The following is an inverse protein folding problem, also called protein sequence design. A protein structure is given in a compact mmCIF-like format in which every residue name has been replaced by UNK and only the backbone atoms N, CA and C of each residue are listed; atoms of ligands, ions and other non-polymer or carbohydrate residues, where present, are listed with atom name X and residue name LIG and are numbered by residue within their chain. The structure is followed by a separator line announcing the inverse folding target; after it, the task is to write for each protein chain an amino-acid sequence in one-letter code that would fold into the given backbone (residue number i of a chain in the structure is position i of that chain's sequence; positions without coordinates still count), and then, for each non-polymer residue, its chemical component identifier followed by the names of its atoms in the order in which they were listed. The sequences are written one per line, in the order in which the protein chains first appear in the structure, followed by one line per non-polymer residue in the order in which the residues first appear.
data_IF_579790034574
#
_entry.id   IF_579790034574
#
_cell.length_a   1.000
_cell.length_b   1.000
_cell.length_c   1.000
_cell.angle_alpha   90.00
_cell.angle_beta   90.00
_cell.angle_gamma   90.00
#
_symmetry.space_group_name_H-M   'P 1'
#
loop_
_entity.id
_entity.type
_entity.pdbx_description
1 polymer ?
#
# COMPACT_ATOMS: atom_id res chain seq x y z
N UNK A 1 -3.82 -20.34 -16.59
CA UNK A 1 -3.10 -20.94 -15.28
C UNK A 1 -3.59 -20.38 -14.09
N UNK A 2 -4.72 -20.52 -13.71
CA UNK A 2 -4.76 -19.77 -12.36
C UNK A 2 -3.67 -20.38 -11.13
N UNK A 3 -3.18 -18.84 -10.65
CA UNK A 3 -2.50 -19.46 -9.58
C UNK A 3 -3.25 -18.49 -8.36
N UNK A 4 -4.01 -19.73 -7.66
CA UNK A 4 -4.42 -19.63 -6.53
C UNK A 4 -3.56 -19.62 -5.52
N UNK A 5 -3.19 -18.36 -5.10
CA UNK A 5 -2.94 -18.36 -3.49
C UNK A 5 -3.60 -18.15 -2.08
N UNK A 6 -3.14 -18.61 -1.46
CA UNK A 6 -4.12 -19.22 -0.52
C UNK A 6 -3.39 -18.99 0.87
N UNK A 7 -2.03 -18.05 0.99
CA UNK A 7 -1.83 -17.21 2.17
C UNK A 7 -3.22 -16.02 2.12
N UNK A 8 -3.19 -15.61 4.08
CA UNK A 8 -3.78 -14.91 4.30
C UNK A 8 -3.88 -13.60 4.15
N UNK A 9 -4.73 -13.28 3.39
CA UNK A 9 -5.19 -11.64 3.03
C UNK A 9 -5.48 -10.80 4.38
N UNK A 10 -4.47 -10.60 5.27
CA UNK A 10 -5.15 -9.84 6.62
C UNK A 10 -4.98 -8.55 6.14
N UNK A 11 -5.73 -7.94 5.07
CA UNK A 11 -5.84 -6.50 4.75
C UNK A 11 -6.69 -5.59 5.74
N UNK A 12 -6.10 -5.09 6.58
CA UNK A 12 -6.80 -4.12 7.49
C UNK A 12 -7.90 -3.11 6.80
N UNK A 13 -9.28 -3.48 7.03
CA UNK A 13 -10.69 -2.70 6.27
C UNK A 13 -10.42 -1.25 6.46
N UNK A 14 -9.83 -0.49 7.49
CA UNK A 14 -9.31 0.79 7.71
C UNK A 14 -8.56 1.21 6.91
N UNK A 15 -7.92 0.68 6.29
CA UNK A 15 -6.86 1.12 5.24
C UNK A 15 -7.45 2.60 3.96
N UNK A 16 -7.39 4.27 3.95
CA UNK A 16 -7.53 4.96 3.85
C UNK A 16 -6.84 5.56 2.62
N UNK A 17 -6.88 6.38 1.97
CA UNK A 17 -5.81 6.95 1.26
C UNK A 17 -5.51 8.51 1.67
N UNK A 18 -4.05 8.79 2.46
CA UNK A 18 -3.72 9.58 2.96
C UNK A 18 -3.07 8.72 4.16
N UNK A 19 -2.99 7.36 4.08
CA UNK A 19 -2.40 6.64 5.46
C UNK A 19 -0.84 6.33 5.01
N UNK A 20 -0.04 6.10 5.72
CA UNK A 20 1.07 5.58 5.77
C UNK A 20 1.15 4.08 6.15
N UNK A 21 1.28 3.45 5.89
CA UNK A 21 1.53 1.77 5.91
C UNK A 21 2.95 1.41 6.32
N UNK A 22 3.09 0.50 7.11
CA UNK A 22 4.22 0.05 7.55
C UNK A 22 4.01 -1.23 7.17
N UNK A 23 4.70 -2.39 6.47
CA UNK A 23 4.67 -3.46 5.51
C UNK A 23 5.72 -4.27 5.97
N UNK A 24 5.44 -5.53 7.04
CA UNK A 24 6.42 -6.26 7.92
C UNK A 24 6.68 -7.57 7.03
N UNK A 25 7.81 -7.73 6.01
CA UNK A 25 8.18 -9.01 5.18
C UNK A 25 8.60 -10.12 6.43
N UNK A 26 7.71 -11.37 6.63
CA UNK A 26 7.67 -12.10 7.61
C UNK A 26 8.99 -12.92 7.22
N UNK A 27 9.34 -12.94 6.01
CA UNK A 27 10.80 -14.13 5.50
C UNK A 27 11.99 -13.51 5.97
N UNK A 28 12.72 -12.10 6.37
CA UNK A 28 13.06 -11.60 6.32
C UNK A 28 13.53 -10.23 7.27
N UNK A 29 12.07 -10.37 8.02
CA UNK A 29 11.89 -9.18 9.36
C UNK A 29 12.24 -7.71 8.80
N UNK A 30 12.00 -7.25 7.53
CA UNK A 30 12.24 -5.95 6.45
C UNK A 30 10.76 -5.27 7.10
N UNK A 31 11.18 -4.18 7.71
CA UNK A 31 10.04 -2.66 7.68
C UNK A 31 10.19 -2.18 6.09
N UNK A 32 8.91 -2.20 5.76
CA UNK A 32 8.79 -0.74 4.13
C UNK A 32 7.93 -0.01 4.64
N UNK A 33 8.09 1.10 4.28
CA UNK A 33 7.00 2.63 4.46
C UNK A 33 6.41 2.83 3.11
N UNK A 34 5.00 2.71 2.97
CA UNK A 34 4.26 2.69 1.98
C UNK A 34 3.01 4.58 2.24
N UNK A 35 3.16 5.31 1.18
CA UNK A 35 2.12 6.16 1.54
C UNK A 35 1.41 5.72 0.39
N UNK A 36 -0.16 5.66 0.58
CA UNK A 36 -1.50 5.17 -0.07
C UNK A 36 -2.11 6.82 -1.04
N UNK A 37 -1.97 6.54 -2.45
CA UNK A 37 -2.10 7.87 -3.18
C UNK A 37 -3.68 7.48 -3.89
N UNK A 38 -3.91 8.40 -4.43
CA UNK A 38 -4.96 8.65 -5.26
C UNK A 38 -4.74 9.67 -6.11
N UNK A 39 -4.76 9.02 -7.18
CA UNK A 39 -4.73 10.10 -8.67
C UNK A 39 -6.01 10.14 -9.92
N UNK A 40 -6.54 11.01 -9.76
CA UNK A 40 -7.84 11.58 -10.24
C UNK A 40 -7.82 11.38 -12.02
N UNK A 41 -6.52 11.90 -12.25
CA UNK A 41 -6.17 12.04 -13.92
C UNK A 41 -5.79 10.91 -14.99
N UNK A 42 -5.70 9.96 -13.53
CA UNK A 42 -5.19 8.35 -14.33
C UNK A 42 -6.59 7.71 -14.64
N UNK A 43 -6.17 6.89 -16.02
CA UNK A 43 -7.40 6.12 -16.50
C UNK A 43 -8.03 5.42 -15.66
N UNK A 44 -8.94 4.78 -15.69
CA UNK A 44 -9.59 3.27 -14.61
C UNK A 44 -8.53 2.48 -14.33
N UNK A 45 -7.69 2.07 -14.95
CA UNK A 45 -6.46 1.25 -14.79
C UNK A 45 -5.29 1.29 -13.55
N UNK A 46 -5.03 2.57 -12.98
CA UNK A 46 -4.53 3.13 -12.29
C UNK A 46 -4.45 4.52 -11.09
N UNK A 47 -5.39 4.30 -10.71
CA UNK A 47 -6.30 5.59 -9.94
C UNK A 47 -5.66 5.57 -8.22
N UNK A 48 -4.94 4.18 -8.32
CA UNK A 48 -4.83 4.09 -6.77
C UNK A 48 -3.02 4.33 -6.99
N UNK A 49 -2.66 4.51 -5.65
CA UNK A 49 -1.04 4.36 -5.72
C UNK A 49 -0.56 3.55 -4.49
N UNK A 50 0.21 3.22 -4.20
CA UNK A 50 1.39 2.88 -3.33
C UNK A 50 2.56 3.64 -3.50
N UNK A 51 2.89 4.34 -2.94
CA UNK A 51 4.52 4.94 -2.88
C UNK A 51 5.26 4.40 -1.87
N UNK A 52 5.88 3.61 -2.10
CA UNK A 52 7.33 3.34 -1.23
C UNK A 52 7.98 4.70 -0.91
N UNK A 53 8.31 4.68 0.24
CA UNK A 53 8.55 6.38 1.08
C UNK A 53 10.38 5.92 0.65
N UNK A 54 10.89 5.18 1.48
CA UNK A 54 12.35 4.70 0.86
C UNK A 54 13.11 5.17 -0.44
N UNK A 55 12.42 4.39 -1.76
CA UNK A 55 12.46 4.23 -2.88
C UNK A 55 11.86 4.99 -3.80
N UNK A 56 11.07 5.72 -3.79
CA UNK A 56 10.07 6.39 -4.26
C UNK A 56 9.14 5.75 -5.57
N UNK A 57 9.56 4.50 -5.02
CA UNK A 57 8.86 3.16 -6.44
C UNK A 57 7.50 3.59 -6.31
N UNK A 58 6.65 3.34 -7.00
CA UNK A 58 4.86 3.70 -7.48
C UNK A 58 4.39 2.77 -8.04
N UNK A 59 3.53 1.37 -6.76
CA UNK A 59 2.17 0.60 -7.68
C UNK A 59 1.48 1.49 -7.84
N UNK A 60 0.69 0.93 -9.24
CA UNK A 60 -0.52 2.05 -9.78
C UNK A 60 -1.72 0.44 -9.81
N UNK A 61 -2.50 0.55 -9.28
CA UNK A 61 -3.80 -0.11 -9.40
C UNK A 61 -5.46 0.70 -9.43
N UNK A 62 -5.73 -0.51 -10.05
CA UNK A 62 -7.47 0.28 -10.49
C UNK A 62 -8.22 0.54 -9.01
N UNK A 63 -8.00 -0.08 -7.94
CA UNK A 63 -8.77 -0.14 -6.68
C UNK A 63 -7.59 -0.31 -5.58
N UNK A 64 -8.11 -0.20 -4.44
CA UNK A 64 -6.80 -0.25 -2.83
C UNK A 64 -6.61 -1.81 -2.93
N UNK A 65 -7.52 -2.77 -2.79
CA UNK A 65 -7.99 -4.12 -2.55
C UNK A 65 -6.33 -4.56 -3.82
N UNK A 66 -6.83 -4.38 -4.88
CA UNK A 66 -5.78 -4.67 -5.83
C UNK A 66 -4.27 -4.39 -5.53
N UNK A 67 -4.21 -3.49 -5.82
CA UNK A 67 -2.92 -2.31 -4.82
C UNK A 67 -1.92 -3.53 -3.87
N UNK A 68 -2.46 -3.80 -2.87
CA UNK A 68 -2.41 -4.04 -1.52
C UNK A 68 -2.17 -5.86 -1.76
N UNK A 69 -3.06 -6.36 -2.56
CA UNK A 69 -2.76 -7.61 -2.64
C UNK A 69 -1.82 -8.40 -3.49
N UNK A 70 -1.60 -6.98 -4.39
CA UNK A 70 -0.36 -7.36 -5.45
C UNK A 70 1.39 -7.62 -5.26
N UNK A 71 1.20 -6.50 -4.04
CA UNK A 71 2.93 -6.26 -3.75
C UNK A 71 2.36 -6.77 -1.99
N UNK A 72 1.84 -6.72 -1.15
CA UNK A 72 1.86 -7.09 0.18
C UNK A 72 0.95 -8.28 0.77
N UNK A 73 1.12 -9.26 -0.11
CA UNK A 73 0.57 -10.92 -0.26
C UNK A 73 1.60 -11.34 0.85
N UNK A 74 1.01 -11.94 1.61
CA UNK A 74 1.49 -12.92 2.71
C UNK A 74 2.72 -11.67 3.92
N UNK A 75 2.23 -10.39 3.79
CA UNK A 75 3.02 -9.03 4.72
C UNK A 75 2.40 -9.07 5.60
N UNK A 76 2.45 -8.68 7.09
CA UNK A 76 2.04 -7.96 8.37
C UNK A 76 1.80 -6.50 7.32
N UNK A 77 0.58 -5.97 7.86
CA UNK A 77 0.16 -4.56 6.95
C UNK A 77 -0.35 -3.49 8.52
N UNK A 78 0.12 -2.73 8.69
CA UNK A 78 -0.03 -1.88 9.68
C UNK A 78 -0.31 -0.33 9.36
N UNK A 79 -1.39 0.70 9.95
CA UNK A 79 -1.72 1.79 9.21
C UNK A 79 -0.54 2.36 10.80
N UNK A 80 -0.22 3.33 9.88
CA UNK A 80 0.46 4.13 11.02
C UNK A 80 0.40 5.63 11.19
N UNK A 81 -0.06 6.01 12.23
CA UNK A 81 -0.33 7.27 12.72
C UNK A 81 0.75 8.27 12.21
N UNK A 82 0.44 8.75 11.17
CA UNK A 82 1.40 9.81 11.12
C UNK A 82 0.52 11.79 10.86
N UNK A 83 0.58 11.94 12.18
CA UNK A 83 0.52 13.29 12.10
C UNK A 83 1.47 14.17 11.32
N UNK A 84 1.14 14.35 9.71
CA UNK A 84 1.78 15.07 9.14
C UNK A 84 1.78 16.83 9.68
N UNK A 85 2.52 17.14 9.24
CA UNK A 85 3.12 18.77 9.60
C UNK A 85 3.08 19.41 9.00
N UNK A 86 2.03 19.50 8.17
CA UNK A 86 2.42 20.31 6.63
C UNK A 86 2.63 21.97 7.20
N UNK A 87 4.15 21.73 6.97
CA UNK A 87 4.20 23.71 6.98
C UNK A 87 4.54 24.19 5.62
N UNK A 88 3.28 25.08 6.22
CA UNK A 88 3.08 25.97 4.80
C UNK A 88 3.73 27.26 5.17
N UNK A 89 4.33 27.64 3.49
CA UNK A 89 5.41 28.56 3.80
C UNK A 89 4.75 29.89 3.23
#
# INVERSE_FOLDING_TARGET
MEIIDMRSNSVDKNIKIGDVLEIIHPEDHRHEYWFVGYNEGLSNKGKYSLVNLETGVALLAPDLDSALKYYCLGCDIRVVDTELHIIND
#
